data_IF_155425035921
#
_entry.id   IF_155425035921
#
_cell.length_a   1.000
_cell.length_b   1.000
_cell.length_c   1.000
_cell.angle_alpha   90.00
_cell.angle_beta   90.00
_cell.angle_gamma   90.00
#
_symmetry.space_group_name_H-M   'P 1'
#
loop_
_entity.id
_entity.type
_entity.pdbx_description
1 polymer ?
#
# COMPACT_ATOMS: atom_id res chain seq x y z
N UNK A 1 -38.39 5.07 -3.39
CA UNK A 1 -38.92 6.57 -3.17
C UNK A 1 -38.45 7.33 -1.37
N UNK A 2 -37.66 6.87 -1.18
CA UNK A 2 -36.86 7.48 -0.28
C UNK A 2 -36.56 9.02 -0.20
N UNK A 3 -37.76 9.56 0.26
CA UNK A 3 -36.95 11.29 0.03
C UNK A 3 -36.73 11.98 1.01
N UNK A 4 -36.22 10.68 2.14
CA UNK A 4 -36.26 11.45 3.85
C UNK A 4 -34.95 10.26 4.30
N UNK A 5 -33.86 10.32 3.82
CA UNK A 5 -32.98 9.66 4.59
C UNK A 5 -32.02 11.25 5.08
N UNK A 6 -32.21 11.62 6.27
CA UNK A 6 -31.73 12.31 6.99
C UNK A 6 -30.09 11.77 7.61
N UNK A 7 -28.63 12.09 6.48
CA UNK A 7 -27.75 11.66 6.31
C UNK A 7 -26.86 12.36 7.22
N UNK A 8 -27.17 13.47 8.25
CA UNK A 8 -26.91 14.30 9.12
C UNK A 8 -27.08 13.03 10.60
N UNK A 9 -28.31 12.20 10.59
CA UNK A 9 -28.58 11.44 11.64
C UNK A 9 -27.65 9.81 11.08
N UNK A 10 -27.42 9.73 10.17
CA UNK A 10 -26.74 8.82 9.74
C UNK A 10 -25.17 8.64 10.37
N UNK A 11 -24.63 9.64 9.58
CA UNK A 11 -23.14 10.01 10.31
C UNK A 11 -23.57 10.62 12.21
N UNK A 12 -23.71 10.61 12.51
CA UNK A 12 -24.26 11.11 14.07
C UNK A 12 -24.04 9.37 14.61
N UNK A 13 -25.00 8.26 13.56
CA UNK A 13 -25.00 7.05 14.31
C UNK A 13 -23.70 6.20 14.34
N UNK A 14 -22.68 6.91 13.08
CA UNK A 14 -21.80 6.17 12.66
C UNK A 14 -21.21 6.62 13.39
N UNK A 15 -20.82 7.33 13.83
CA UNK A 15 -19.93 8.31 15.06
C UNK A 15 -20.06 7.68 16.47
N UNK A 16 -21.37 6.99 16.70
CA UNK A 16 -21.75 6.91 18.15
C UNK A 16 -21.55 5.52 18.28
N UNK A 17 -21.38 4.62 17.09
CA UNK A 17 -21.44 3.00 17.17
C UNK A 17 -20.79 2.25 16.22
N UNK A 18 -19.96 2.80 15.20
CA UNK A 18 -18.88 2.73 14.06
C UNK A 18 -19.69 1.39 13.21
N UNK A 19 -18.88 0.25 13.21
CA UNK A 19 -19.41 -0.89 12.69
C UNK A 19 -20.36 -1.47 13.24
N UNK A 20 -20.74 -1.12 14.83
CA UNK A 20 -22.48 -1.36 15.74
C UNK A 20 -23.39 -1.35 14.62
N UNK A 21 -23.32 -0.35 13.71
CA UNK A 21 -24.69 0.46 12.82
C UNK A 21 -24.68 0.30 11.36
N UNK A 22 -24.48 -1.14 11.02
CA UNK A 22 -24.20 -1.29 9.72
C UNK A 22 -25.39 -0.58 8.89
N UNK A 23 -26.59 -0.75 9.78
CA UNK A 23 -27.75 0.14 9.14
C UNK A 23 -27.46 1.66 8.95
N UNK A 24 -26.97 2.36 9.69
CA UNK A 24 -26.82 3.51 9.37
C UNK A 24 -25.45 4.24 8.26
N UNK A 25 -24.51 3.10 7.95
CA UNK A 25 -23.56 2.74 7.09
C UNK A 25 -24.24 2.90 5.80
N UNK A 26 -25.37 2.12 5.58
CA UNK A 26 -25.99 1.10 4.23
C UNK A 26 -26.75 2.58 3.77
N UNK A 27 -27.63 2.77 4.76
CA UNK A 27 -28.31 4.06 4.22
C UNK A 27 -27.86 5.44 4.51
N UNK A 28 -26.94 5.61 4.57
CA UNK A 28 -26.22 7.04 3.89
C UNK A 28 -25.82 6.85 2.03
N UNK A 29 -24.93 5.27 2.67
CA UNK A 29 -24.65 4.97 1.12
C UNK A 29 -25.93 4.69 -0.47
N UNK A 30 -26.71 4.21 0.06
CA UNK A 30 -28.11 4.23 -0.12
C UNK A 30 -28.29 5.84 -0.99
N UNK A 31 -28.54 6.55 -0.26
CA UNK A 31 -28.92 7.82 -0.58
C UNK A 31 -27.97 9.03 -1.12
N UNK A 32 -26.65 8.72 -1.04
CA UNK A 32 -25.58 9.49 -1.82
C UNK A 32 -25.84 8.97 -3.27
N UNK A 33 -26.34 7.31 -3.68
CA UNK A 33 -26.39 6.80 -5.00
C UNK A 33 -27.07 7.15 -5.68
N UNK A 34 -28.35 6.91 -4.72
CA UNK A 34 -29.95 7.38 -5.36
C UNK A 34 -30.80 8.41 -5.37
N UNK A 35 -29.79 9.51 -4.25
CA UNK A 35 -31.05 10.70 -4.58
C UNK A 35 -30.16 11.97 -4.37
N UNK A 36 -29.07 12.20 -3.47
CA UNK A 36 -28.45 13.01 -3.07
C UNK A 36 -27.78 13.65 -4.38
N UNK A 37 -28.00 15.45 -4.86
CA UNK A 37 -27.82 16.13 -5.58
C UNK A 37 -25.79 15.79 -5.38
N UNK A 38 -25.53 17.14 -6.36
CA UNK A 38 -24.03 17.14 -6.25
C UNK A 38 -23.68 18.02 -5.13
N UNK A 39 -24.69 18.99 -4.79
CA UNK A 39 -24.72 20.06 -3.74
C UNK A 39 -24.21 19.21 -2.38
N UNK A 40 -25.66 18.24 -2.19
CA UNK A 40 -25.45 17.95 -0.91
C UNK A 40 -24.59 16.49 -0.50
N UNK A 41 -24.04 15.78 -1.78
CA UNK A 41 -23.11 15.26 -1.89
C UNK A 41 -21.91 15.86 -1.51
N UNK A 42 -21.34 17.31 -1.43
CA UNK A 42 -20.73 17.99 -1.15
C UNK A 42 -20.59 18.91 0.57
N UNK A 43 -22.06 18.92 0.55
CA UNK A 43 -22.06 19.03 2.16
C UNK A 43 -22.23 17.56 3.29
N UNK A 44 -22.22 16.78 2.70
CA UNK A 44 -22.04 15.25 3.12
C UNK A 44 -20.70 14.96 3.28
N UNK A 45 -19.70 15.02 2.09
CA UNK A 45 -18.00 15.46 2.42
C UNK A 45 -17.75 15.76 2.73
N UNK A 46 -17.89 17.28 3.23
CA UNK A 46 -17.50 18.07 3.99
C UNK A 46 -17.79 18.01 5.42
N UNK A 47 -18.91 17.48 5.76
CA UNK A 47 -18.96 17.11 7.29
C UNK A 47 -18.21 15.92 7.18
N UNK A 48 -18.42 14.76 6.67
CA UNK A 48 -17.36 13.69 7.28
C UNK A 48 -15.89 14.41 7.49
N UNK A 49 -15.31 14.61 6.56
CA UNK A 49 -13.89 15.37 6.66
C UNK A 49 -14.02 15.86 7.94
N UNK A 50 -14.72 16.59 8.28
CA UNK A 50 -14.57 17.24 9.62
C UNK A 50 -14.58 16.46 10.55
N UNK A 51 -15.84 15.80 10.48
CA UNK A 51 -15.56 14.34 11.50
C UNK A 51 -14.29 13.90 11.65
N UNK A 52 -14.10 13.26 10.75
CA UNK A 52 -12.23 12.50 10.51
C UNK A 52 -11.23 13.51 11.34
N UNK A 53 -11.13 15.24 10.63
CA UNK A 53 -10.53 15.51 11.55
C UNK A 53 -10.35 16.04 12.67
N UNK A 54 -11.67 16.08 13.67
CA UNK A 54 -11.95 15.81 14.92
C UNK A 54 -11.50 14.79 15.74
N UNK A 55 -11.83 13.67 14.95
CA UNK A 55 -11.46 12.72 15.74
C UNK A 55 -9.65 12.30 16.17
N UNK A 56 -9.49 12.23 14.47
CA UNK A 56 -8.15 12.42 14.30
C UNK A 56 -6.96 13.32 15.11
N UNK A 57 -8.04 14.20 15.09
CA UNK A 57 -7.55 15.92 15.95
C UNK A 57 -5.49 16.01 15.75
N UNK A 58 -5.20 15.92 14.99
CA UNK A 58 -3.99 15.73 14.37
C UNK A 58 -3.43 16.86 13.16
N UNK A 59 -2.49 17.17 13.02
CA UNK A 59 -1.91 18.06 12.62
C UNK A 59 -1.01 17.92 12.22
N UNK A 60 -0.57 17.34 10.58
CA UNK A 60 0.54 16.89 10.26
C UNK A 60 2.22 17.85 9.69
N UNK A 61 1.60 19.44 10.34
CA UNK A 61 2.67 20.00 9.98
C UNK A 61 3.29 19.67 11.27
N UNK A 62 3.03 19.41 12.20
CA UNK A 62 3.46 19.30 13.83
C UNK A 62 4.24 17.79 14.56
N UNK A 63 3.92 16.94 13.90
CA UNK A 63 4.09 15.49 14.30
C UNK A 63 4.68 14.76 13.28
N UNK A 64 5.89 13.67 13.65
CA UNK A 64 5.96 12.73 12.36
C UNK A 64 5.41 11.08 12.57
N UNK A 65 4.36 11.40 13.41
CA UNK A 65 3.92 9.88 13.76
C UNK A 65 2.12 10.10 14.63
N UNK A 66 1.07 9.73 13.73
CA UNK A 66 -0.55 9.79 14.06
C UNK A 66 -0.24 9.60 15.59
N UNK A 67 -1.02 9.92 16.26
CA UNK A 67 -1.64 9.75 17.56
C UNK A 67 -2.10 8.35 18.22
N UNK A 68 -1.67 7.80 18.79
CA UNK A 68 -2.48 6.52 19.56
C UNK A 68 -3.65 6.60 19.29
N UNK A 69 -4.79 6.15 18.72
CA UNK A 69 -6.16 5.83 18.48
C UNK A 69 -6.93 5.01 19.57
N UNK A 70 -8.26 4.19 19.97
CA UNK A 70 -9.11 3.24 19.86
C UNK A 70 -9.11 2.77 18.66
N UNK A 71 -9.22 1.67 19.17
CA UNK A 71 -10.09 0.34 17.97
C UNK A 71 -11.26 1.03 17.68
N UNK A 72 -11.99 1.83 18.55
CA UNK A 72 -13.43 2.41 18.11
C UNK A 72 -13.60 3.54 17.77
N UNK A 73 -12.53 4.48 17.78
CA UNK A 73 -11.85 5.68 17.02
C UNK A 73 -11.51 4.98 15.63
N UNK A 74 -10.73 4.21 15.04
CA UNK A 74 -10.28 3.56 14.06
C UNK A 74 -11.87 2.67 13.30
N UNK A 75 -12.42 1.98 13.85
CA UNK A 75 -13.69 1.93 13.17
C UNK A 75 -14.62 2.40 12.81
N UNK A 76 -15.08 3.90 13.36
CA UNK A 76 -15.68 5.15 12.90
C UNK A 76 -14.58 5.81 11.51
N UNK A 77 -13.74 6.03 12.07
CA UNK A 77 -12.76 6.36 11.11
C UNK A 77 -13.12 5.44 9.51
N UNK A 78 -13.05 4.76 9.62
CA UNK A 78 -12.91 3.80 8.23
C UNK A 78 -14.09 3.49 7.82
N UNK A 79 -15.33 3.73 8.84
CA UNK A 79 -16.55 3.66 8.18
C UNK A 79 -16.71 5.36 7.33
N UNK A 80 -16.24 6.31 8.09
CA UNK A 80 -16.25 7.61 7.68
C UNK A 80 -15.32 7.98 6.14
N UNK A 81 -14.31 7.44 6.15
CA UNK A 81 -13.68 7.03 5.01
C UNK A 81 -14.18 6.24 3.69
N UNK A 82 -15.07 4.98 4.05
CA UNK A 82 -15.83 4.58 3.24
C UNK A 82 -16.76 5.48 2.77
N UNK A 83 -17.56 6.38 3.24
CA UNK A 83 -18.71 7.34 2.76
C UNK A 83 -17.72 7.81 2.01
N UNK A 84 -16.54 8.57 2.19
CA UNK A 84 -15.59 9.41 1.65
C UNK A 84 -15.44 9.31 0.15
N UNK A 85 -15.13 7.93 0.38
CA UNK A 85 -14.83 7.11 -0.77
C UNK A 85 -16.26 7.12 -2.04
N UNK A 86 -17.33 6.73 -1.18
CA UNK A 86 -18.42 6.83 -2.20
C UNK A 86 -18.79 7.50 -3.33
N UNK A 87 -18.99 8.88 -1.97
CA UNK A 87 -19.21 10.71 -2.05
C UNK A 87 -18.32 10.70 -3.38
N UNK A 88 -16.97 10.90 -3.50
CA UNK A 88 -16.30 11.19 -4.20
C UNK A 88 -16.06 10.43 -5.56
N UNK A 89 -16.33 9.31 -5.83
CA UNK A 89 -16.75 8.75 -6.97
C UNK A 89 -17.95 8.74 -7.70
N UNK A 90 -18.87 9.05 -6.70
CA UNK A 90 -20.31 9.55 -7.11
C UNK A 90 -20.78 10.90 -7.31
N UNK A 91 -19.43 11.57 -7.01
CA UNK A 91 -19.12 13.26 -8.00
C UNK A 91 -18.53 12.91 -9.30
N UNK A 92 -17.74 11.89 -9.27
CA UNK A 92 -17.30 11.45 -10.57
C UNK A 92 -17.83 10.68 -11.69
N UNK A 93 -19.18 10.42 -11.61
CA UNK A 93 -19.81 9.77 -11.95
C UNK A 93 -20.40 10.08 -13.81
N UNK A 94 -20.04 10.84 -14.36
CA UNK A 94 -20.11 11.54 -15.54
C UNK A 94 -18.20 12.67 -15.59
N UNK A 95 -17.09 11.42 -16.50
CA UNK A 95 -16.04 12.47 -16.12
C UNK A 95 -15.47 13.54 -17.60
N UNK A 96 -15.18 14.36 -17.19
CA UNK A 96 -15.34 15.60 -18.38
C UNK A 96 -13.78 14.78 -19.38
N UNK A 97 -13.83 15.14 -21.00
CA UNK A 97 -12.63 14.84 -21.49
C UNK A 97 -11.17 14.80 -20.80
N UNK A 98 -11.01 15.93 -19.98
CA UNK A 98 -9.83 16.44 -19.18
C UNK A 98 -9.87 15.78 -18.35
N UNK A 99 -10.42 14.98 -17.50
CA UNK A 99 -10.80 14.02 -16.29
C UNK A 99 -10.48 12.86 -17.28
N UNK A 100 -10.72 12.19 -17.77
CA UNK A 100 -10.74 10.61 -18.52
C UNK A 100 -8.89 11.02 -19.28
N UNK A 101 -8.43 12.43 -20.02
CA UNK A 101 -6.64 12.58 -20.22
C UNK A 101 -5.84 12.42 -18.88
N UNK A 102 -6.49 12.69 -17.72
CA UNK A 102 -5.47 12.77 -16.26
C UNK A 102 -6.28 11.25 -15.67
N UNK A 103 -7.01 10.66 -16.00
CA UNK A 103 -7.11 9.11 -15.55
C UNK A 103 -6.06 8.21 -16.50
N UNK A 104 -6.43 8.46 -18.02
CA UNK A 104 -5.33 7.56 -18.97
C UNK A 104 -3.66 8.13 -18.47
N UNK A 105 -3.46 9.42 -18.43
CA UNK A 105 -2.01 9.79 -18.08
C UNK A 105 -1.43 8.78 -16.49
N UNK A 106 -2.04 8.94 -15.39
CA UNK A 106 -2.21 8.11 -14.54
C UNK A 106 -1.74 7.23 -14.14
N UNK A 107 -2.72 6.08 -15.49
CA UNK A 107 -3.04 4.52 -15.36
C UNK A 107 -1.41 4.45 -16.18
N UNK A 108 -1.02 5.34 -17.37
CA UNK A 108 0.36 5.00 -18.09
C UNK A 108 1.44 5.11 -16.62
N UNK A 109 1.20 6.38 -15.83
CA UNK A 109 2.21 6.18 -15.54
C UNK A 109 2.30 5.11 -13.89
N UNK A 110 1.13 4.66 -13.42
CA UNK A 110 1.17 3.61 -12.55
C UNK A 110 1.67 2.33 -13.29
N UNK A 111 1.03 1.94 -14.41
CA UNK A 111 1.38 0.82 -15.02
C UNK A 111 3.14 0.75 -15.80
N UNK A 112 3.71 1.42 -16.05
CA UNK A 112 5.37 2.12 -16.32
C UNK A 112 6.01 1.93 -14.79
N UNK A 113 5.65 2.33 -13.71
CA UNK A 113 6.45 2.39 -12.27
C UNK A 113 6.21 0.80 -11.98
N UNK A 114 5.53 -0.10 -12.46
CA UNK A 114 4.77 -1.36 -11.93
C UNK A 114 6.26 -2.35 -13.16
N UNK A 115 5.94 -1.98 -14.02
CA UNK A 115 6.94 -2.75 -14.97
C UNK A 115 8.76 -1.99 -14.40
N UNK A 116 8.98 -1.04 -14.04
CA UNK A 116 9.88 -0.84 -13.49
C UNK A 116 10.52 -1.44 -12.49
N UNK A 117 9.63 -1.53 -11.36
CA UNK A 117 9.79 -1.92 -10.32
C UNK A 117 10.13 -3.91 -10.41
N UNK A 118 9.25 -4.24 -11.54
CA UNK A 118 9.65 -5.91 -11.54
C UNK A 118 11.21 -5.85 -12.51
N UNK A 119 11.35 -4.94 -13.33
CA UNK A 119 12.86 -4.71 -13.87
C UNK A 119 13.87 -4.30 -12.57
N UNK A 120 13.59 -3.67 -11.95
CA UNK A 120 14.68 -3.53 -10.61
C UNK A 120 14.69 -4.63 -9.73
N UNK A 121 13.77 -5.90 -9.66
CA UNK A 121 13.62 -6.87 -8.97
C UNK A 121 14.74 -8.15 -9.93
N UNK A 122 14.55 -7.85 -10.82
CA UNK A 122 14.81 -8.82 -11.75
C UNK A 122 17.06 -8.60 -11.70
N UNK A 123 16.71 -7.32 -11.95
CA UNK A 123 18.06 -6.74 -11.98
C UNK A 123 19.18 -7.31 -10.63
N UNK A 124 17.83 -6.61 -9.52
CA UNK A 124 18.48 -7.36 -8.37
C UNK A 124 19.40 -8.73 -7.87
N UNK A 125 17.94 -9.77 -8.33
CA UNK A 125 18.34 -11.45 -8.83
C UNK A 125 19.72 -11.65 -9.33
N UNK A 126 19.87 -11.07 -10.41
CA UNK A 126 20.91 -10.83 -11.29
C UNK A 126 21.88 -10.78 -10.86
N UNK A 127 21.98 -9.41 -9.78
CA UNK A 127 23.57 -9.16 -9.29
C UNK A 127 23.55 -10.08 -8.32
N UNK A 128 22.38 -10.56 -7.13
CA UNK A 128 23.08 -11.43 -6.61
C UNK A 128 23.30 -12.70 -6.89
N UNK A 129 22.65 -13.58 -7.86
CA UNK A 129 23.26 -14.64 -8.57
C UNK A 129 24.79 -14.79 -9.23
N UNK A 130 25.37 -13.60 -8.92
CA UNK A 130 27.04 -12.77 -9.44
C UNK A 130 27.55 -12.83 -8.39
N UNK A 131 27.22 -12.79 -7.44
CA UNK A 131 28.23 -12.29 -6.28
C UNK A 131 28.21 -13.75 -5.41
N UNK A 132 29.20 -13.96 -4.26
CA UNK A 132 29.45 -14.81 -3.80
C UNK A 132 28.24 -15.47 -2.62
N UNK A 133 27.13 -14.43 -2.18
CA UNK A 133 26.22 -14.57 -1.53
C UNK A 133 25.28 -15.72 -2.23
N UNK A 134 25.70 -16.01 -3.15
CA UNK A 134 24.62 -17.01 -4.23
C UNK A 134 24.58 -18.39 -3.53
N UNK A 135 25.89 -18.59 -2.99
CA UNK A 135 26.63 -19.84 -2.58
C UNK A 135 26.17 -20.62 -1.46
N UNK A 136 25.05 -20.09 -0.82
CA UNK A 136 25.03 -20.72 0.85
C UNK A 136 23.63 -21.45 1.08
N UNK A 137 23.28 -22.46 0.64
CA UNK A 137 21.80 -22.80 0.47
C UNK A 137 21.18 -22.51 2.53
N UNK A 138 22.04 -22.70 3.27
CA UNK A 138 21.96 -22.15 4.81
C UNK A 138 20.90 -21.00 4.92
N UNK A 139 21.43 -19.33 3.54
CA UNK A 139 20.51 -18.49 3.93
C UNK A 139 19.36 -18.58 2.69
N UNK A 140 18.26 -18.23 3.48
CA UNK A 140 16.89 -18.14 2.45
C UNK A 140 17.07 -16.46 1.76
N UNK A 141 17.37 -16.49 1.11
CA UNK A 141 17.37 -14.89 0.66
C UNK A 141 15.64 -14.69 -0.38
N UNK A 142 15.66 -13.14 0.05
CA UNK A 142 14.03 -13.06 -0.26
C UNK A 142 14.48 -11.31 -1.06
N UNK A 143 13.61 -11.59 -2.55
CA UNK A 143 13.73 -10.07 -3.22
C UNK A 143 12.09 -9.78 -3.13
N UNK A 144 11.88 -8.20 -2.86
CA UNK A 144 10.37 -7.97 -2.86
C UNK A 144 10.41 -6.45 -3.26
N UNK A 145 9.22 -6.47 -4.55
CA UNK A 145 9.29 -5.17 -5.16
C UNK A 145 8.17 -4.87 -4.86
N UNK A 146 8.40 -3.03 -4.31
CA UNK A 146 7.10 -2.54 -3.51
C UNK A 146 6.92 -1.23 -4.63
N UNK A 147 5.86 -0.94 -5.01
CA UNK A 147 5.44 0.31 -5.46
C UNK A 147 4.21 0.90 -4.24
N UNK A 148 4.17 2.11 -3.86
CA UNK A 148 3.72 2.81 -3.01
C UNK A 148 3.47 4.11 -3.49
N UNK A 149 2.15 4.08 -2.58
CA UNK A 149 2.02 6.39 -2.74
C UNK A 149 3.10 6.42 -1.55
N UNK A 150 4.11 7.63 -1.74
CA UNK A 150 3.94 8.25 -0.07
C UNK A 150 3.80 9.56 0.05
N UNK A 151 3.59 9.96 0.76
CA UNK A 151 3.38 11.56 1.48
C UNK A 151 4.79 12.20 1.64
N UNK A 152 5.21 12.87 0.93
CA UNK A 152 6.78 13.05 1.36
C UNK A 152 6.71 14.28 1.59
N UNK A 153 5.82 15.04 0.95
CA UNK A 153 5.46 16.97 1.05
C UNK A 153 4.55 17.35 0.16
N UNK A 154 3.75 18.82 0.79
CA UNK A 154 2.67 19.19 0.02
C UNK A 154 3.26 19.57 -1.60
N UNK A 155 3.79 18.66 -2.41
CA UNK A 155 3.84 18.56 -3.58
C UNK A 155 3.25 17.17 -4.04
N UNK A 156 3.06 16.13 -3.12
CA UNK A 156 2.69 14.96 -3.80
C UNK A 156 1.36 14.86 -3.86
N UNK A 157 0.39 16.08 -3.46
CA UNK A 157 -0.94 15.87 -3.70
C UNK A 157 -1.29 17.09 -4.52
N UNK A 158 -1.67 16.54 -6.43
CA UNK A 158 -1.69 17.85 -7.40
C UNK A 158 -2.85 18.81 -7.63
N UNK A 159 -2.96 20.02 -6.87
CA UNK A 159 -4.16 20.57 -6.60
C UNK A 159 -4.69 20.96 -8.11
N UNK A 160 -5.71 20.55 -8.61
CA UNK A 160 -6.59 20.68 -9.64
C UNK A 160 -7.38 21.58 -9.86
N UNK A 161 -7.64 22.49 -10.94
CA UNK A 161 -8.45 23.65 -11.42
C UNK A 161 -10.31 23.04 -10.98
N UNK A 162 -10.49 21.97 -10.63
CA UNK A 162 -12.02 20.80 -10.24
C UNK A 162 -11.90 20.13 -8.78
N UNK A 163 -11.03 21.22 -8.18
CA UNK A 163 -11.34 20.85 -5.95
C UNK A 163 -11.82 21.78 -5.77
N UNK A 164 -12.70 22.60 -6.36
CA UNK A 164 -13.54 23.46 -5.26
C UNK A 164 -14.99 22.72 -6.06
N UNK A 165 -15.36 22.05 -7.09
CA UNK A 165 -16.32 21.53 -7.32
C UNK A 165 -16.33 19.76 -6.26
N UNK A 166 -15.53 19.66 -5.98
CA UNK A 166 -15.53 18.45 -5.13
C UNK A 166 -15.70 19.52 -3.29
N UNK A 167 -14.74 19.87 -3.21
CA UNK A 167 -14.86 20.93 -1.86
C UNK A 167 -14.35 19.85 -0.95
N UNK A 168 -13.41 18.50 -0.79
CA UNK A 168 -12.53 18.12 -0.36
C UNK A 168 -11.36 18.48 -0.06
N UNK A 169 -11.01 18.43 0.99
CA UNK A 169 -9.65 18.78 1.23
C UNK A 169 -8.45 17.67 1.49
N UNK A 170 -8.40 17.43 -0.28
CA UNK A 170 -7.45 16.52 -1.24
C UNK A 170 -5.72 16.08 0.13
N UNK A 171 -5.27 17.28 0.19
CA UNK A 171 -3.95 17.18 0.38
C UNK A 171 -4.43 16.15 1.89
N UNK A 172 -5.05 16.91 3.06
CA UNK A 172 -5.27 16.33 4.25
C UNK A 172 -5.51 14.63 4.41
N UNK A 173 -6.38 14.68 3.37
CA UNK A 173 -7.85 13.73 3.58
C UNK A 173 -6.36 12.48 3.00
N UNK A 174 -5.65 12.48 1.76
CA UNK A 174 -4.54 11.77 1.10
C UNK A 174 -3.60 11.25 1.76
N UNK A 175 -2.85 12.41 2.76
CA UNK A 175 -1.86 12.68 3.49
C UNK A 175 -2.17 11.45 4.97
N UNK A 176 -3.65 11.73 5.36
CA UNK A 176 -4.47 10.90 6.40
C UNK A 176 -4.18 9.46 6.15
N UNK A 177 -4.74 9.13 4.43
CA UNK A 177 -4.39 7.51 3.66
C UNK A 177 -3.26 7.36 3.90
N UNK A 178 -2.09 7.56 3.71
CA UNK A 178 -1.15 7.56 3.79
C UNK A 178 -0.56 7.00 4.84
N UNK A 179 -0.98 7.46 5.89
CA UNK A 179 -0.29 7.83 6.98
C UNK A 179 -1.30 6.38 7.86
N UNK A 180 -2.24 6.63 7.90
CA UNK A 180 -2.86 4.55 8.38
C UNK A 180 -2.78 3.73 7.72
N UNK A 181 -2.49 3.85 6.61
CA UNK A 181 -2.03 2.76 5.46
C UNK A 181 -0.01 2.30 6.40
N UNK A 182 0.22 2.92 6.29
CA UNK A 182 1.45 2.98 7.01
C UNK A 182 1.99 2.73 8.43
N UNK A 183 0.67 3.02 9.21
CA UNK A 183 0.63 2.26 10.24
C UNK A 183 0.46 1.19 10.59
N UNK A 184 0.43 0.11 9.57
CA UNK A 184 -0.88 -1.12 9.59
C UNK A 184 -2.00 -1.12 10.13
N UNK A 185 -3.03 0.05 10.03
CA UNK A 185 -4.05 0.09 10.57
C UNK A 185 -4.90 0.12 9.70
N UNK A 186 -4.72 0.19 8.34
CA UNK A 186 -5.61 -0.35 7.27
C UNK A 186 -5.38 -1.41 6.76
N UNK A 187 -6.45 -2.60 5.99
CA UNK A 187 -5.49 -4.06 5.40
C UNK A 187 -5.09 -2.98 3.85
N UNK A 188 -4.25 -4.00 3.55
CA UNK A 188 -3.33 -3.60 2.36
C UNK A 188 -2.15 -2.63 1.81
N UNK A 189 -1.47 -3.42 2.80
CA UNK A 189 0.09 -2.58 2.93
C UNK A 189 0.82 -2.07 1.70
N UNK A 190 0.40 -2.13 0.16
CA UNK A 190 1.52 -2.25 -0.77
C UNK A 190 0.27 -2.24 -2.18
N UNK A 191 0.57 -1.25 -3.20
CA UNK A 191 0.01 -1.35 -4.52
C UNK A 191 0.25 -2.56 -5.49
N UNK A 192 1.55 -3.06 -5.14
CA UNK A 192 2.13 -4.47 -5.82
C UNK A 192 2.91 -4.92 -4.48
N UNK A 193 2.49 -5.96 -3.88
CA UNK A 193 3.24 -6.62 -3.10
C UNK A 193 4.04 -7.61 -4.62
N UNK A 194 4.98 -7.26 -5.28
CA UNK A 194 5.96 -8.18 -5.98
C UNK A 194 6.94 -9.15 -4.81
N UNK A 195 6.51 -10.56 -4.43
CA UNK A 195 7.02 -11.07 -3.88
C UNK A 195 6.35 -12.64 -4.35
N UNK A 196 7.92 -14.21 -4.19
CA UNK A 196 8.77 -14.07 -3.66
C UNK A 196 9.52 -15.42 -4.77
N UNK A 197 10.99 -14.72 -4.69
CA UNK A 197 11.82 -15.59 -5.37
C UNK A 197 12.72 -16.32 -3.99
N UNK A 198 12.28 -17.63 -3.27
CA UNK A 198 13.73 -17.76 -2.56
C UNK A 198 14.78 -18.26 -3.57
N UNK A 199 16.29 -18.23 -2.95
CA UNK A 199 17.42 -18.54 -3.80
C UNK A 199 17.24 -20.10 -3.69
N UNK A 200 16.92 -20.97 -2.91
CA UNK A 200 16.74 -22.36 -2.29
C UNK A 200 16.45 -22.92 -3.86
N UNK A 201 17.63 -23.31 -4.03
CA UNK A 201 17.69 -23.99 -5.78
C UNK A 201 17.21 -23.30 -7.08
N UNK A 202 17.55 -22.36 -6.78
CA UNK A 202 17.78 -21.09 -7.80
C UNK A 202 18.92 -21.18 -9.08
N UNK A 203 18.18 -21.03 -10.21
CA UNK A 203 19.23 -21.04 -11.51
C UNK A 203 19.51 -19.50 -11.78
N UNK A 204 20.41 -19.11 -12.57
CA UNK A 204 20.45 -17.78 -12.83
C UNK A 204 18.94 -17.44 -13.84
N UNK A 205 18.47 -18.20 -14.60
CA UNK A 205 17.21 -17.98 -15.38
C UNK A 205 15.99 -17.54 -14.55
N UNK A 206 16.68 -17.87 -12.84
CA UNK A 206 15.16 -17.77 -12.23
C UNK A 206 14.88 -16.08 -11.93
N UNK A 207 15.16 -14.72 -12.29
CA UNK A 207 14.64 -14.07 -12.33
C UNK A 207 13.96 -13.81 -13.43
N UNK A 208 13.70 -14.84 -14.76
CA UNK A 208 12.79 -14.95 -15.52
C UNK A 208 11.23 -14.93 -15.01
N UNK A 209 11.22 -15.87 -13.87
CA UNK A 209 9.57 -15.98 -13.00
C UNK A 209 9.35 -14.49 -12.64
N UNK A 210 9.94 -13.61 -12.19
CA UNK A 210 10.27 -12.18 -11.94
C UNK A 210 9.36 -11.25 -12.85
N UNK A 211 7.94 -11.55 -12.90
CA UNK A 211 6.94 -11.40 -14.45
C UNK A 211 5.85 -11.02 -14.01
N UNK A 212 5.10 -9.79 -14.62
CA UNK A 212 4.26 -8.39 -14.21
C UNK A 212 3.11 -10.33 -14.98
N UNK A 213 2.77 -10.72 -13.95
CA UNK A 213 1.76 -11.61 -14.93
C UNK A 213 -0.10 -10.71 -14.27
N UNK A 214 0.13 -10.21 -13.64
CA UNK A 214 -1.27 -9.09 -13.04
C UNK A 214 -1.96 -8.39 -14.45
N UNK A 215 -0.98 -7.63 -15.55
CA UNK A 215 -0.71 -6.73 -16.42
C UNK A 215 -1.02 -7.71 -17.71
N UNK A 216 -1.38 -8.10 -18.03
CA UNK A 216 -1.29 -9.21 -18.95
C UNK A 216 -2.16 -8.92 -20.26
N UNK A 217 -2.60 -7.60 -20.71
CA UNK A 217 -2.75 -7.13 -21.61
C UNK A 217 -5.04 -6.65 -21.25
N UNK A 218 -5.51 -8.22 -20.58
CA UNK A 218 -6.61 -7.79 -20.00
C UNK A 218 -7.09 -6.60 -19.21
N UNK A 219 -8.14 -5.58 -18.94
CA UNK A 219 -7.80 -4.46 -17.93
C UNK A 219 -8.72 -4.95 -16.63
N UNK A 220 -8.37 -4.41 -15.93
CA UNK A 220 -9.11 -4.40 -14.62
C UNK A 220 -9.66 -3.52 -14.01
N UNK A 221 -10.62 -2.64 -14.83
CA UNK A 221 -11.44 -2.22 -15.07
C UNK A 221 -12.66 -2.36 -13.63
N UNK A 222 -13.02 -2.68 -12.62
CA UNK A 222 -14.30 -3.22 -11.83
C UNK A 222 -14.87 -1.93 -11.61
N UNK A 223 -15.96 -2.37 -10.93
CA UNK A 223 -16.52 -1.32 -10.30
C UNK A 223 -16.55 0.06 -10.66
N UNK A 224 -16.13 1.40 -9.80
CA UNK A 224 -16.24 2.53 -10.60
C UNK A 224 -15.15 2.95 -11.95
N UNK A 225 -14.23 2.05 -12.31
CA UNK A 225 -13.44 2.00 -13.30
C UNK A 225 -14.05 1.21 -14.05
N UNK A 226 -15.14 0.84 -14.82
CA UNK A 226 -16.30 0.16 -14.64
C UNK A 226 -17.00 1.40 -16.14
N UNK A 227 -16.51 1.97 -17.00
CA UNK A 227 -17.33 3.30 -17.65
C UNK A 227 -16.98 3.45 -19.16
N UNK A 228 -18.17 3.55 -19.76
CA UNK A 228 -17.92 3.87 -21.22
C UNK A 228 -16.93 4.64 -21.44
N UNK A 229 -17.02 5.92 -20.92
CA UNK A 229 -15.65 6.76 -21.07
C UNK A 229 -14.02 6.88 -20.75
N UNK A 230 -13.80 5.30 -20.35
CA UNK A 230 -12.68 4.77 -20.30
C UNK A 230 -12.40 3.32 -21.27
N UNK A 231 -13.56 3.45 -21.48
CA UNK A 231 -13.32 1.92 -22.86
C UNK A 231 -12.15 1.21 -23.45
N UNK A 232 -11.56 2.26 -23.49
CA UNK A 232 -10.32 2.83 -24.72
C UNK A 232 -9.26 2.72 -24.10
N UNK A 233 -8.89 2.23 -22.68
CA UNK A 233 -7.84 2.48 -21.80
C UNK A 233 -8.06 1.07 -20.97
N UNK A 234 -6.88 0.24 -20.98
CA UNK A 234 -6.35 -0.93 -20.50
C UNK A 234 -5.82 -1.01 -18.70
N UNK A 235 -6.62 -0.74 -17.57
CA UNK A 235 -6.52 -0.43 -16.44
C UNK A 235 -5.58 -1.45 -16.33
N UNK A 236 -4.70 -0.63 -15.64
CA UNK A 236 -3.66 -1.18 -15.14
C UNK A 236 -4.01 -1.94 -13.39
N UNK A 237 -3.40 -3.09 -12.91
CA UNK A 237 -3.73 -3.62 -11.73
C UNK A 237 -3.18 -2.74 -10.48
N UNK A 238 -1.54 -1.50 -10.60
CA UNK A 238 -1.66 -0.96 -10.14
C UNK A 238 -3.17 0.33 -9.50
N UNK A 239 -3.21 1.13 -10.94
CA UNK A 239 -5.12 1.72 -10.85
C UNK A 239 -5.25 0.79 -10.21
N UNK A 240 -6.38 -0.64 -10.26
CA UNK A 240 -7.29 -1.12 -9.54
C UNK A 240 -6.95 -1.23 -8.06
N UNK A 241 -5.42 -1.75 -7.91
CA UNK A 241 -5.14 -1.75 -6.21
C UNK A 241 -5.26 -0.73 -5.68
N UNK A 242 -5.32 0.77 -5.96
CA UNK A 242 -5.34 1.91 -5.20
C UNK A 242 -6.80 2.30 -5.05
N UNK A 243 -7.89 1.75 -5.79
CA UNK A 243 -9.40 1.53 -5.95
C UNK A 243 -10.04 1.25 -5.33
N UNK A 244 -9.53 -0.04 -5.25
CA UNK A 244 -10.20 -1.21 -5.00
C UNK A 244 -9.64 -1.73 -3.17
N UNK A 245 -8.03 -1.96 -3.39
CA UNK A 245 -7.64 -2.29 -2.26
C UNK A 245 -7.09 -1.57 -1.17
N UNK A 246 -6.86 -0.08 -1.56
CA UNK A 246 -5.81 0.85 -0.18
C UNK A 246 -7.34 2.40 -0.43
N UNK A 247 -8.15 1.86 -0.90
CA UNK A 247 -9.78 2.88 -0.36
C UNK A 247 -9.36 4.27 -1.40
N UNK A 248 -8.48 4.71 -2.35
CA UNK A 248 -8.62 6.08 -2.67
C UNK A 248 -9.45 5.65 -3.65
N UNK A 249 -10.37 6.98 -3.66
CA UNK A 249 -11.20 7.34 -4.81
C UNK A 249 -10.57 7.77 -5.91
N UNK A 250 -11.31 7.85 -7.02
CA UNK A 250 -10.90 8.15 -8.43
C UNK A 250 -10.56 9.68 -8.63
N UNK A 251 -11.27 10.78 -7.45
CA UNK A 251 -10.66 11.88 -7.62
C UNK A 251 -9.43 11.85 -6.39
N UNK A 252 -8.73 10.93 -5.29
CA UNK A 252 -7.46 11.10 -4.95
C UNK A 252 -6.70 10.55 -5.88
N UNK A 253 -7.02 9.69 -6.83
CA UNK A 253 -5.72 8.77 -7.59
C UNK A 253 -5.08 9.96 -8.45
N UNK A 254 -6.51 10.60 -9.05
CA UNK A 254 -6.01 11.64 -10.31
C UNK A 254 -5.42 13.02 -9.42
N UNK A 255 -5.04 12.98 -8.41
CA UNK A 255 -3.92 13.97 -7.60
C UNK A 255 -3.36 13.52 -6.65
N UNK A 256 -2.47 12.33 -6.73
CA UNK A 256 -1.40 11.26 -6.18
C UNK A 256 -0.35 11.52 -7.32
N UNK A 257 0.53 12.06 -7.05
CA UNK A 257 2.20 12.03 -7.80
C UNK A 257 3.00 11.43 -7.41
N UNK A 258 3.59 11.81 -6.02
CA UNK A 258 4.40 10.48 -5.68
C UNK A 258 4.33 9.46 -5.20
N UNK A 259 4.99 8.57 -6.13
CA UNK A 259 5.02 7.14 -6.28
C UNK A 259 6.36 7.06 -6.05
N UNK A 260 6.83 5.67 -5.09
CA UNK A 260 7.85 5.36 -4.72
C UNK A 260 8.04 4.07 -5.00
N UNK A 261 8.84 3.30 -5.92
CA UNK A 261 9.73 1.98 -6.23
C UNK A 261 10.15 1.43 -4.76
N UNK A 262 10.45 0.33 -4.45
CA UNK A 262 11.29 0.15 -3.38
C UNK A 262 11.89 -0.95 -3.71
N UNK A 263 12.99 -2.02 -3.34
CA UNK A 263 13.23 -3.07 -3.96
C UNK A 263 13.84 -3.58 -2.54
N UNK A 264 13.24 -4.63 -1.63
CA UNK A 264 13.78 -5.25 -0.41
C UNK A 264 14.46 -6.04 -0.63
N UNK A 265 16.12 -6.52 0.21
CA UNK A 265 16.18 -7.93 0.29
C UNK A 265 16.67 -8.31 1.13
N UNK A 266 16.10 -9.49 1.68
CA UNK A 266 15.70 -9.90 3.09
C UNK A 266 16.51 -11.26 2.99
N UNK A 267 18.06 -11.27 4.00
CA UNK A 267 18.30 -12.98 4.35
C UNK A 267 17.92 -13.35 5.52
N UNK A 268 17.62 -14.69 5.26
CA UNK A 268 17.42 -15.33 6.85
C UNK A 268 18.26 -16.09 6.46
N UNK A 269 18.94 -16.50 7.96
CA UNK A 269 19.80 -17.85 8.53
C UNK A 269 19.19 -18.44 9.34
N UNK A 270 17.89 -19.79 9.29
CA UNK A 270 17.69 -20.72 10.32
C UNK A 270 18.65 -21.18 10.91
N UNK A 271 19.43 -20.93 12.17
CA UNK A 271 20.30 -21.64 12.69
C UNK A 271 19.44 -22.97 13.36
N UNK A 272 19.76 -24.00 13.28
CA UNK A 272 18.99 -25.32 13.83
C UNK A 272 19.91 -26.83 14.51
N UNK A 273 20.82 -26.31 15.96
CA UNK A 273 21.49 -27.25 16.68
C UNK A 273 21.52 -28.30 16.58
N UNK A 274 20.17 -29.42 16.76
CA UNK A 274 19.74 -30.38 16.50
C UNK A 274 19.54 -30.64 14.91
N UNK A 275 19.85 -30.27 13.86
CA UNK A 275 19.71 -29.99 12.41
C UNK A 275 21.36 -30.46 12.37
N UNK A 276 22.05 -29.56 12.50
CA UNK A 276 23.11 -29.31 12.39
C UNK A 276 24.05 -30.86 13.13
N UNK A 277 23.93 -31.27 14.12
CA UNK A 277 24.31 -32.01 14.74
C UNK A 277 23.94 -34.00 14.18
N UNK A 278 22.96 -33.78 13.03
CA UNK A 278 23.24 -34.67 12.39
C UNK A 278 23.97 -34.44 11.14
N UNK A 279 24.15 -33.76 10.82
CA UNK A 279 25.91 -33.61 9.85
C UNK A 279 26.99 -33.69 11.10
N UNK A 280 27.94 -34.82 10.80
CA UNK A 280 29.05 -35.36 10.97
C UNK A 280 30.04 -34.10 11.85
N UNK A 281 30.77 -34.11 12.84
CA UNK A 281 31.34 -33.21 12.81
C UNK A 281 32.60 -33.33 11.89
N UNK A 282 32.69 -34.23 10.91
CA UNK A 282 34.15 -34.27 10.08
C UNK A 282 33.55 -33.89 8.44
N UNK A 283 32.36 -33.49 8.30
CA UNK A 283 32.22 -33.03 6.86
C UNK A 283 31.20 -31.50 7.06
N UNK A 284 31.65 -30.89 8.31
CA UNK A 284 31.49 -29.68 7.82
C UNK A 284 32.67 -28.55 7.11
N UNK A 285 32.26 -28.17 6.21
CA UNK A 285 33.24 -26.95 5.85
C UNK A 285 32.12 -25.98 5.92
N UNK A 286 33.16 -24.96 6.79
CA UNK A 286 32.51 -23.56 7.08
C UNK A 286 32.14 -23.06 5.63
N UNK A 287 31.31 -21.74 5.63
CA UNK A 287 30.47 -21.46 4.46
C UNK A 287 31.70 -20.41 4.46
N UNK A 288 31.88 -19.78 3.08
CA UNK A 288 32.33 -18.61 2.98
C UNK A 288 32.06 -17.51 3.72
N UNK A 289 30.84 -17.46 3.80
CA UNK A 289 30.45 -16.24 4.23
C UNK A 289 30.65 -16.53 5.89
N UNK A 290 30.24 -17.74 6.79
CA UNK A 290 31.06 -18.02 8.03
C UNK A 290 32.82 -17.92 8.09
N UNK A 291 33.11 -17.38 7.07
CA UNK A 291 35.01 -17.55 6.79
C UNK A 291 35.19 -15.99 6.88
N UNK A 292 34.29 -15.49 6.39
CA UNK A 292 34.07 -13.85 6.27
C UNK A 292 33.98 -13.08 7.71
N UNK A 293 32.68 -13.68 8.54
CA UNK A 293 32.53 -13.59 9.67
C UNK A 293 34.02 -13.61 10.39
N UNK A 294 34.59 -14.45 10.43
CA UNK A 294 35.69 -14.92 11.23
C UNK A 294 36.66 -14.11 11.07
N UNK A 295 36.67 -13.21 9.77
CA UNK A 295 37.97 -12.47 9.63
C UNK A 295 37.10 -11.32 10.02
N UNK A 296 36.41 -10.67 9.84
CA UNK A 296 35.32 -9.29 10.55
C UNK A 296 35.68 -9.44 12.04
N UNK A 297 35.22 -10.29 12.48
CA UNK A 297 35.67 -10.55 14.13
C UNK A 297 36.90 -10.42 14.91
N UNK A 298 38.14 -10.96 13.74
CA UNK A 298 39.16 -10.48 13.80
C UNK A 298 39.84 -9.48 14.05
N UNK A 299 38.73 -8.45 12.69
CA UNK A 299 39.63 -6.95 12.38
C UNK A 299 38.95 -6.28 13.09
N UNK A 300 37.14 -6.35 13.56
CA UNK A 300 36.13 -5.74 13.92
C UNK A 300 35.58 -6.06 15.12
N UNK A 301 35.88 -7.11 15.80
CA UNK A 301 35.54 -7.62 17.47
C UNK A 301 36.00 -7.36 18.47
N UNK A 302 35.04 -7.12 19.29
CA UNK A 302 35.33 -6.78 20.71
C UNK A 302 35.73 -7.62 21.45
N UNK A 303 36.81 -8.19 22.31
CA UNK A 303 37.49 -8.85 23.05
C UNK A 303 36.22 -9.93 23.41
N UNK A 304 35.35 -10.92 23.15
CA UNK A 304 34.80 -11.87 23.75
C UNK A 304 34.86 -12.93 24.21
N UNK A 305 35.28 -12.99 25.51
CA UNK A 305 36.05 -14.33 25.92
C UNK A 305 34.61 -15.33 26.34
N UNK A 306 34.87 -16.50 25.32
CA UNK A 306 33.82 -17.26 25.58
C UNK A 306 34.37 -17.96 26.82
N UNK A 307 33.43 -18.00 27.62
CA UNK A 307 33.98 -18.92 29.33
C UNK A 307 34.54 -20.81 29.16
N UNK A 308 35.43 -21.20 29.17
CA UNK A 308 35.54 -22.02 28.39
C UNK A 308 35.33 -23.03 29.77
N UNK A 309 34.76 -23.39 29.93
CA UNK A 309 34.18 -24.41 31.39
C UNK A 309 32.49 -24.46 30.81
N UNK A 310 32.62 -25.68 29.66
CA UNK A 310 31.34 -26.45 29.91
C UNK A 310 32.24 -27.91 29.42
N UNK A 311 32.98 -28.13 29.77
CA UNK A 311 33.11 -29.73 30.07
C UNK A 311 31.86 -30.55 30.29
N UNK A 312 31.63 -31.93 29.55
CA UNK A 312 30.58 -32.75 29.72
C UNK A 312 29.83 -32.90 31.25
#
# INVERSE_FOLDING_TARGET
MKENCDWKKCLDRIEDKGFDDDDAYSEILEYIREVATVDEKREVLQNVEQRVKKIVNYDFAKAWFLRHMSESEHDVIEDLMGVRYVVLNEMMLHPTPAKVERFRYQNDKLFKLTQECYAQCRNMWRTLFHTPYKVDDCYRYEVEGVLRFEYGDDDAVVKMENDDYYGSDFQYMIHLLDELMSAGRCKMDTILNGVFGTFDGATEDGYKQINNMLDDGDSWDECSLHKPEFADICVCYAMHALHTHQDYSLPDILRMDDFVVKVHLQYENEVCDTRDAEIGPLDYEPSWFQKLVEEDVNEFGGKHTLNPTRKK
#
